data_IF_949372113263
#
_entry.id   IF_949372113263
#
_cell.length_a   1.000
_cell.length_b   1.000
_cell.length_c   1.000
_cell.angle_alpha   90.00
_cell.angle_beta   90.00
_cell.angle_gamma   90.00
#
_symmetry.space_group_name_H-M   'P 1'
#
loop_
_entity.id
_entity.type
_entity.pdbx_description
1 polymer ?
#
# COMPACT_ATOMS: atom_id res chain seq x y z
N UNK A 1 2.23 -1.38 -13.12
CA UNK A 1 0.89 -2.48 -12.68
C UNK A 1 -0.09 -1.99 -12.68
N UNK A 2 -1.04 -2.86 -13.15
CA UNK A 2 -2.37 -2.75 -12.32
C UNK A 2 -3.54 -3.51 -12.90
N UNK A 3 -4.44 -3.22 -13.33
CA UNK A 3 -5.51 -3.77 -13.75
C UNK A 3 -6.21 -3.01 -14.91
N UNK A 4 -6.42 -4.14 -16.04
CA UNK A 4 -7.34 -3.39 -16.76
C UNK A 4 -8.65 -4.53 -16.75
N UNK A 5 -9.33 -4.07 -17.77
CA UNK A 5 -11.09 -4.79 -18.30
C UNK A 5 -10.49 -6.22 -18.33
N UNK A 6 -9.30 -6.93 -18.82
CA UNK A 6 -9.06 -8.04 -19.20
C UNK A 6 -8.03 -8.74 -18.51
N UNK A 7 -7.55 -8.42 -17.10
CA UNK A 7 -6.39 -8.52 -16.78
C UNK A 7 -5.66 -7.57 -15.82
N UNK A 8 -4.42 -7.99 -15.20
CA UNK A 8 -3.31 -7.16 -14.83
C UNK A 8 -2.51 -6.96 -16.39
N UNK A 9 -1.72 -5.58 -15.27
CA UNK A 9 -0.61 -5.32 -16.44
C UNK A 9 1.08 -5.18 -15.81
N UNK A 10 2.00 -5.63 -16.44
CA UNK A 10 3.51 -5.63 -16.09
C UNK A 10 4.07 -4.04 -16.17
N UNK A 11 3.46 -3.34 -17.22
CA UNK A 11 4.10 -2.08 -17.37
C UNK A 11 4.67 -1.03 -16.65
N UNK A 12 5.11 -0.37 -16.33
CA UNK A 12 5.88 0.80 -15.42
C UNK A 12 6.08 1.78 -16.46
N UNK A 13 5.53 2.29 -16.46
CA UNK A 13 5.78 4.03 -16.55
C UNK A 13 6.27 5.20 -15.84
N UNK A 14 6.74 6.34 -16.69
CA UNK A 14 6.75 7.51 -15.47
C UNK A 14 6.61 8.86 -16.55
N UNK A 15 6.64 9.93 -15.33
CA UNK A 15 6.46 10.92 -16.19
C UNK A 15 7.53 11.74 -15.36
N UNK A 16 8.05 13.01 -16.16
CA UNK A 16 8.61 14.01 -15.19
C UNK A 16 7.94 15.13 -14.90
N UNK A 17 8.23 15.50 -13.24
CA UNK A 17 7.41 16.35 -12.57
C UNK A 17 7.45 17.96 -13.21
N UNK A 18 8.45 18.29 -13.65
CA UNK A 18 9.29 19.69 -14.14
C UNK A 18 8.50 19.73 -15.46
N UNK A 19 8.65 18.65 -16.57
CA UNK A 19 8.08 19.31 -17.34
C UNK A 19 6.58 18.47 -18.27
N UNK A 20 6.54 17.82 -17.36
CA UNK A 20 4.56 16.94 -17.38
C UNK A 20 4.43 15.96 -18.74
N UNK A 21 3.40 16.44 -19.16
CA UNK A 21 3.40 15.28 -20.55
C UNK A 21 2.85 14.02 -20.52
N UNK A 22 2.98 13.27 -21.59
CA UNK A 22 2.30 11.77 -21.46
C UNK A 22 3.55 10.89 -20.73
N UNK A 23 2.74 9.95 -20.23
CA UNK A 23 3.36 9.00 -19.52
C UNK A 23 5.18 7.81 -20.49
N UNK A 24 5.82 8.10 -20.37
CA UNK A 24 7.12 7.39 -21.25
C UNK A 24 7.16 6.05 -20.32
N UNK A 25 7.20 4.99 -21.46
CA UNK A 25 7.48 3.56 -21.14
C UNK A 25 9.18 3.43 -19.99
N UNK A 26 8.77 2.80 -18.74
CA UNK A 26 9.97 2.94 -17.69
C UNK A 26 10.73 1.17 -18.19
N UNK A 27 9.94 -0.10 -18.08
CA UNK A 27 10.21 -0.89 -18.28
C UNK A 27 8.94 -1.86 -17.71
N UNK A 28 8.96 -3.05 -17.33
CA UNK A 28 8.22 -4.07 -17.01
C UNK A 28 8.77 -5.21 -15.32
N UNK A 29 7.51 -5.14 -15.21
CA UNK A 29 7.51 -6.11 -13.85
C UNK A 29 7.45 -7.81 -14.50
N UNK A 30 8.07 -8.53 -13.94
CA UNK A 30 8.15 -9.76 -14.47
C UNK A 30 6.80 -10.79 -13.82
N UNK A 31 5.54 -10.11 -13.10
CA UNK A 31 4.50 -10.92 -13.78
C UNK A 31 3.29 -9.51 -13.28
N UNK A 32 2.21 -9.97 -13.94
CA UNK A 32 1.07 -9.03 -13.67
C UNK A 32 0.50 -8.60 -12.38
N UNK A 33 0.35 -7.88 -11.84
CA UNK A 33 -0.42 -7.98 -10.46
C UNK A 33 -1.18 -6.62 -10.37
N UNK A 34 -2.67 -6.28 -9.70
CA UNK A 34 -3.19 -5.19 -9.32
C UNK A 34 -3.47 -5.25 -7.34
N UNK A 35 -3.32 -3.96 -7.29
CA UNK A 35 -3.27 -4.21 -5.50
C UNK A 35 -2.35 -4.70 -5.21
N UNK A 36 -1.11 -3.97 -5.35
CA UNK A 36 -0.01 -4.37 -4.97
C UNK A 36 0.96 -3.00 -4.09
N UNK A 37 1.15 -3.30 -2.55
CA UNK A 37 1.71 -1.70 -2.45
C UNK A 37 3.05 -1.60 -3.26
N UNK A 38 3.20 -0.38 -2.70
CA UNK A 38 4.40 -0.01 -3.14
C UNK A 38 5.22 1.53 -2.39
N UNK A 39 6.43 1.39 -2.19
CA UNK A 39 7.44 2.39 -1.53
C UNK A 39 8.50 2.24 -2.31
N UNK A 40 9.30 3.64 -1.71
CA UNK A 40 10.52 4.19 -2.00
C UNK A 40 11.33 4.77 -1.62
N UNK A 41 12.67 4.82 -1.50
CA UNK A 41 13.77 5.60 -1.41
C UNK A 41 14.56 6.47 -2.26
N UNK A 42 15.50 7.08 -2.22
CA UNK A 42 15.99 7.80 -3.63
C UNK A 42 16.94 6.81 -4.47
N UNK A 43 17.16 5.34 -4.16
CA UNK A 43 17.79 4.84 -4.52
C UNK A 43 16.83 3.81 -5.70
N UNK A 44 15.77 3.15 -5.01
CA UNK A 44 15.03 2.07 -5.28
C UNK A 44 13.53 2.47 -5.15
N UNK A 45 12.10 1.88 -6.18
CA UNK A 45 11.00 1.96 -5.92
C UNK A 45 10.63 0.02 -6.03
N UNK A 46 10.10 -0.43 -4.70
CA UNK A 46 9.81 -1.77 -4.66
C UNK A 46 8.29 -2.08 -4.62
N UNK A 47 8.11 -2.66 -5.48
CA UNK A 47 6.50 -2.84 -5.83
C UNK A 47 6.20 -4.89 -4.97
N UNK A 48 4.80 -4.62 -4.02
CA UNK A 48 5.42 -5.76 -3.05
C UNK A 48 3.64 -6.61 -3.72
N UNK A 49 3.51 -7.63 -3.68
CA UNK A 49 2.72 -8.53 -3.68
C UNK A 49 1.84 -7.99 -4.57
N UNK A 50 0.25 -8.20 -4.82
CA UNK A 50 -0.44 -7.99 -5.69
C UNK A 50 -1.30 -9.78 -6.26
N UNK A 51 -2.81 -9.23 -6.59
CA UNK A 51 -3.19 -10.16 -7.19
C UNK A 51 -2.59 -10.31 -8.46
N UNK A 52 -2.56 -11.47 -9.42
CA UNK A 52 -1.71 -12.04 -10.02
C UNK A 52 -3.04 -12.60 -11.17
N UNK A 53 -3.88 -13.06 -10.79
CA UNK A 53 -5.49 -13.81 -11.53
C UNK A 53 -6.46 -13.76 -10.42
N UNK A 54 -7.48 -14.33 -10.82
CA UNK A 54 -8.54 -15.22 -10.26
C UNK A 54 -8.26 -15.73 -8.29
N UNK A 55 -7.99 -15.17 -7.46
CA UNK A 55 -7.70 -15.58 -6.39
C UNK A 55 -6.20 -16.26 -6.01
N UNK A 56 -5.53 -15.67 -7.13
CA UNK A 56 -3.82 -15.79 -6.86
C UNK A 56 -3.32 -14.41 -6.76
N UNK A 57 -2.53 -14.87 -5.70
CA UNK A 57 -1.61 -13.61 -5.09
C UNK A 57 0.06 -13.95 -5.48
N UNK A 58 0.83 -12.94 -5.68
CA UNK A 58 2.10 -12.84 -5.02
C UNK A 58 2.38 -12.98 -4.17
N UNK A 59 3.33 -12.91 -3.64
CA UNK A 59 4.30 -13.21 -2.37
C UNK A 59 6.01 -12.45 -2.67
N UNK A 60 5.99 -12.64 -4.22
CA UNK A 60 7.46 -11.91 -4.24
C UNK A 60 7.02 -9.96 -4.41
N UNK A 61 8.46 -9.70 -4.48
CA UNK A 61 8.40 -8.11 -4.14
C UNK A 61 9.79 -7.76 -5.40
N UNK A 62 9.45 -6.99 -5.96
CA UNK A 62 10.48 -5.98 -7.17
C UNK A 62 11.04 -5.01 -6.98
N UNK A 63 11.55 -4.69 -7.40
CA UNK A 63 12.42 -3.19 -7.44
C UNK A 63 13.00 -2.65 -8.66
N UNK A 64 12.53 -1.87 -8.83
CA UNK A 64 13.68 -0.80 -10.10
C UNK A 64 14.71 0.35 -9.47
N UNK A 65 15.26 0.56 -9.77
CA UNK A 65 16.12 1.56 -9.69
C UNK A 65 15.40 3.23 -10.82
N UNK A 66 15.21 4.16 -9.81
CA UNK A 66 13.60 5.45 -9.83
C UNK A 66 15.10 5.94 -11.88
N UNK A 67 16.72 5.90 -11.46
CA UNK A 67 17.30 6.73 -12.45
C UNK A 67 17.91 6.48 -13.47
N UNK A 68 17.78 4.65 -13.87
CA UNK A 68 17.71 3.76 -14.51
C UNK A 68 16.65 3.56 -15.52
N UNK A 69 16.04 3.46 -16.49
CA UNK A 69 14.99 2.60 -17.00
C UNK A 69 14.82 1.34 -17.45
N UNK A 70 14.60 0.42 -17.29
CA UNK A 70 14.65 -1.29 -16.89
C UNK A 70 13.50 -1.99 -16.29
N UNK A 71 13.54 -3.33 -16.74
CA UNK A 71 12.89 -3.64 -15.91
C UNK A 71 12.77 -4.33 -14.21
N UNK A 72 11.66 -4.54 -13.98
CA UNK A 72 11.90 -4.71 -12.50
C UNK A 72 12.70 -6.06 -12.39
N UNK A 73 13.71 -6.03 -10.96
CA UNK A 73 14.31 -6.75 -10.63
C UNK A 73 13.89 -7.92 -9.52
N UNK A 74 14.06 -9.20 -8.63
CA UNK A 74 13.57 -9.22 -8.10
C UNK A 74 14.29 -9.00 -6.66
N UNK A 75 13.16 -9.04 -5.91
CA UNK A 75 13.72 -8.34 -4.26
C UNK A 75 13.68 -9.04 -3.41
N UNK A 76 12.51 -10.29 -3.05
CA UNK A 76 12.44 -11.36 -1.91
C UNK A 76 10.78 -11.49 -1.75
N UNK A 77 10.31 -12.00 -1.06
CA UNK A 77 9.29 -12.31 -0.60
C UNK A 77 8.83 -11.91 0.69
N UNK A 78 7.09 -11.67 0.61
CA UNK A 78 6.47 -11.00 1.86
C UNK A 78 6.44 -12.29 2.34
N UNK A 79 5.77 -12.91 3.41
CA UNK A 79 4.98 -13.88 4.80
C UNK A 79 4.28 -14.48 3.82
N UNK A 80 3.40 -14.19 2.67
CA UNK A 80 2.08 -14.59 2.12
C UNK A 80 1.92 -13.84 1.15
N UNK A 81 1.26 -14.30 -0.34
CA UNK A 81 0.58 -13.59 -1.47
C UNK A 81 -0.76 -12.77 -0.73
N UNK A 82 -1.05 -11.52 -1.15
CA UNK A 82 -1.78 -10.70 -0.47
C UNK A 82 -2.38 -9.68 -1.31
N UNK A 83 -3.03 -8.97 -1.42
CA UNK A 83 -3.48 -7.58 -2.44
C UNK A 83 -3.75 -6.96 -1.21
N UNK A 84 -4.17 -5.42 -1.84
CA UNK A 84 -4.64 -4.26 -1.14
C UNK A 84 -4.39 -4.05 0.10
N UNK A 85 -2.93 -3.96 0.03
CA UNK A 85 -2.14 -3.56 1.59
C UNK A 85 -1.46 -1.69 0.88
N UNK A 86 -1.43 -1.45 2.43
CA UNK A 86 -1.34 -0.16 2.64
C UNK A 86 0.74 -0.55 2.83
N UNK A 87 1.11 1.01 2.38
CA UNK A 87 2.70 0.53 2.53
C UNK A 87 3.35 2.31 2.55
N UNK A 88 4.17 2.31 4.00
CA UNK A 88 4.83 3.04 4.16
C UNK A 88 6.39 3.02 4.12
N UNK A 89 7.32 4.32 4.07
CA UNK A 89 8.43 4.08 3.98
C UNK A 89 9.41 5.22 4.67
N UNK A 90 10.86 4.87 5.18
CA UNK A 90 11.75 6.13 5.20
C UNK A 90 12.63 5.86 4.20
N UNK A 91 13.87 6.41 4.25
CA UNK A 91 14.93 6.53 3.41
C UNK A 91 15.67 5.15 3.64
N UNK A 92 15.49 4.09 4.81
CA UNK A 92 16.05 2.41 4.69
C UNK A 92 15.04 1.41 4.75
N UNK A 93 13.99 2.05 5.56
CA UNK A 93 12.96 0.85 5.42
C UNK A 93 11.55 1.16 5.14
N UNK A 94 10.96 -0.09 4.39
CA UNK A 94 9.75 -0.23 3.95
C UNK A 94 8.95 -1.05 4.73
N UNK A 95 7.62 -0.44 5.31
CA UNK A 95 6.43 -1.23 5.78
C UNK A 95 5.16 -1.45 5.15
N UNK A 96 4.92 -2.78 5.11
CA UNK A 96 3.54 -3.19 4.42
C UNK A 96 2.63 -3.78 5.04
N UNK A 97 2.08 -3.40 5.14
CA UNK A 97 0.73 -3.60 6.36
C UNK A 97 -1.18 -4.11 5.56
N UNK A 98 -1.43 -4.65 6.41
CA UNK A 98 -3.00 -5.16 6.26
C UNK A 98 -2.72 -5.80 4.80
N UNK A 99 -3.84 -5.95 4.14
CA UNK A 99 -4.46 -6.53 2.99
C UNK A 99 -5.21 -7.99 3.29
N UNK A 100 -5.46 -8.50 2.11
CA UNK A 100 -6.69 -9.73 2.05
C UNK A 100 -6.16 -10.92 0.88
N UNK A 101 -6.11 -12.12 0.82
CA UNK A 101 -6.33 -13.07 0.39
C UNK A 101 -7.33 -13.60 0.05
N UNK A 102 -7.89 -14.73 -1.24
CA UNK A 102 -8.52 -15.73 -0.82
C UNK A 102 -7.87 -16.96 -0.76
N UNK A 103 -8.70 -17.87 -0.13
CA UNK A 103 -8.27 -19.51 0.25
C UNK A 103 -9.68 -20.22 1.08
N UNK A 104 -10.60 -20.50 0.24
CA UNK A 104 -11.76 -20.89 1.05
C UNK A 104 -12.80 -20.09 0.96
N UNK A 105 -12.52 -18.87 1.46
CA UNK A 105 -13.28 -17.60 1.79
C UNK A 105 -12.35 -16.39 2.22
N UNK A 106 -12.84 -15.16 2.35
CA UNK A 106 -11.41 -14.17 2.37
C UNK A 106 -10.84 -13.84 3.98
N UNK A 107 -9.90 -13.78 3.94
CA UNK A 107 -9.04 -13.54 4.61
C UNK A 107 -8.38 -12.40 4.48
N UNK A 108 -8.55 -11.51 5.94
CA UNK A 108 -7.86 -10.13 5.79
C UNK A 108 -6.51 -10.80 6.67
N UNK A 109 -5.38 -9.18 6.84
CA UNK A 109 -4.53 -9.35 7.48
C UNK A 109 -4.20 -8.19 8.19
N UNK A 110 -4.19 -8.66 9.84
CA UNK A 110 -3.45 -7.28 10.72
C UNK A 110 -1.87 -7.03 10.65
N UNK A 111 -1.26 -7.95 10.27
CA UNK A 111 0.36 -8.19 9.90
C UNK A 111 0.64 -7.32 9.31
N UNK A 112 1.61 -6.70 9.86
CA UNK A 112 2.57 -5.46 9.46
C UNK A 112 4.26 -6.65 9.16
N UNK A 113 4.95 -6.28 7.80
CA UNK A 113 6.14 -6.79 7.31
C UNK A 113 6.86 -5.34 7.09
N UNK A 114 8.68 -5.63 7.41
CA UNK A 114 9.10 -4.63 6.88
C UNK A 114 10.24 -5.20 5.91
N UNK A 115 10.90 -4.13 5.38
CA UNK A 115 12.05 -4.79 4.68
C UNK A 115 13.59 -3.46 4.44
N UNK A 116 14.56 -3.73 4.54
CA UNK A 116 15.69 -2.57 4.42
C UNK A 116 15.69 -2.62 2.88
N UNK A 117 15.11 -1.61 2.30
CA UNK A 117 14.95 -1.13 0.68
C UNK A 117 16.36 -1.20 0.12
N UNK A 118 17.74 -1.03 0.66
CA UNK A 118 18.69 -1.04 -0.22
C UNK A 118 19.52 -2.09 -0.35
N UNK A 119 18.27 -3.65 0.36
CA UNK A 119 19.41 -5.00 0.39
C UNK A 119 17.65 -5.56 -0.07
N UNK A 120 18.52 -6.73 -0.73
CA UNK A 120 16.94 -7.81 -1.27
C UNK A 120 17.51 -8.72 -0.59
N UNK A 121 16.00 -8.95 0.14
CA UNK A 121 15.79 -9.93 1.04
C UNK A 121 14.28 -10.11 1.07
N UNK A 122 13.96 -11.39 1.97
CA UNK A 122 12.54 -11.45 2.21
C UNK A 122 12.13 -10.64 3.02
N UNK A 123 11.24 -9.84 3.35
CA UNK A 123 10.50 -9.17 4.79
C UNK A 123 10.34 -10.05 6.24
N UNK A 124 10.53 -9.47 7.07
CA UNK A 124 10.34 -9.32 8.60
C UNK A 124 9.50 -9.02 8.88
N UNK A 125 9.15 -9.80 10.45
CA UNK A 125 7.81 -9.47 10.80
C UNK A 125 8.37 -8.07 11.86
N UNK A 126 7.12 -6.82 11.65
CA UNK A 126 7.41 -5.76 12.25
C UNK A 126 6.61 -5.60 13.30
N UNK A 127 5.22 -6.00 13.35
CA UNK A 127 4.05 -5.99 14.25
C UNK A 127 3.01 -6.18 13.24
N UNK A 128 2.05 -5.41 14.38
CA UNK A 128 0.28 -5.81 13.88
C UNK A 128 -0.13 -4.63 13.91
N UNK A 129 -1.11 -4.04 12.55
CA UNK A 129 -1.98 -2.73 12.77
C UNK A 129 -3.73 -3.69 13.67
N UNK A 130 -4.12 -2.97 14.33
CA UNK A 130 -4.89 -2.90 15.45
C UNK A 130 -5.95 -4.03 15.01
N UNK A 131 -6.36 -4.14 13.66
CA UNK A 131 -6.93 -5.01 13.51
C UNK A 131 -7.02 -5.56 11.97
N UNK A 132 -7.70 -6.70 11.58
CA UNK A 132 -7.12 -7.24 9.94
C UNK A 132 -8.12 -6.59 9.03
N UNK A 133 -6.82 -5.66 8.15
CA UNK A 133 -7.60 -4.92 7.37
C UNK A 133 -7.03 -4.45 6.06
N UNK A 134 -8.29 -4.49 5.09
CA UNK A 134 -7.49 -3.80 3.18
C UNK A 134 -7.74 -3.09 2.96
N UNK A 135 -7.74 -2.48 1.57
CA UNK A 135 -7.68 -1.44 1.15
C UNK A 135 -7.60 -0.03 1.86
N UNK A 136 -6.58 -0.24 2.63
CA UNK A 136 -6.51 1.10 3.52
C UNK A 136 -5.66 2.16 2.65
N UNK A 137 -5.67 3.23 2.72
CA UNK A 137 -4.66 4.37 2.15
C UNK A 137 -3.60 4.41 3.13
N UNK A 138 -2.18 4.79 3.12
CA UNK A 138 -1.14 4.48 3.29
C UNK A 138 -0.70 5.85 3.46
N UNK A 139 0.17 6.40 4.42
CA UNK A 139 1.18 8.15 3.83
C UNK A 139 2.30 7.60 5.01
N UNK A 140 3.39 7.99 4.37
CA UNK A 140 4.30 8.13 5.23
C UNK A 140 4.85 10.17 5.72
N UNK A 141 4.79 9.91 7.43
CA UNK A 141 5.46 11.54 7.21
C UNK A 141 6.59 11.95 6.65
N UNK A 142 6.35 13.64 6.33
CA UNK A 142 7.81 13.80 5.51
C UNK A 142 9.01 13.91 5.92
N UNK A 143 8.88 14.02 7.66
CA UNK A 143 10.30 13.82 8.15
C UNK A 143 10.86 12.08 8.04
N UNK A 144 10.10 11.39 7.35
CA UNK A 144 10.27 9.62 7.59
C UNK A 144 10.52 8.83 8.84
N UNK A 145 9.73 9.68 9.98
CA UNK A 145 9.15 8.78 11.19
C UNK A 145 8.24 8.15 11.40
N UNK A 146 7.35 8.44 10.91
CA UNK A 146 6.16 8.04 10.86
C UNK A 146 5.50 7.34 9.29
N UNK A 147 5.08 6.43 9.96
CA UNK A 147 3.63 5.58 9.35
C UNK A 147 2.27 6.05 9.31
N UNK A 148 1.35 6.33 8.90
CA UNK A 148 -0.03 5.87 8.85
C UNK A 148 -1.06 5.28 8.36
N UNK A 149 -1.55 4.63 8.53
CA UNK A 149 -2.62 4.06 7.81
C UNK A 149 -4.41 4.56 7.65
N UNK A 150 -5.37 4.87 6.97
CA UNK A 150 -6.29 5.38 6.98
C UNK A 150 -7.30 4.50 6.26
N UNK A 151 -8.61 4.61 6.65
CA UNK A 151 -9.75 3.96 6.59
C UNK A 151 -9.58 2.43 6.48
N UNK A 152 -10.10 1.98 5.46
CA UNK A 152 -9.96 0.40 5.03
C UNK A 152 -11.16 -0.53 5.24
N UNK A 153 -11.68 -1.97 5.29
CA UNK A 153 -12.59 -2.89 4.87
C UNK A 153 -12.30 -3.42 6.47
N UNK A 154 -12.92 -4.14 7.20
CA UNK A 154 -12.99 -4.74 8.39
C UNK A 154 -13.50 -5.83 7.92
N UNK A 155 -13.24 -7.21 8.18
CA UNK A 155 -13.39 -8.48 7.94
C UNK A 155 -14.39 -9.32 8.64
N UNK A 156 -15.16 -8.86 9.59
CA UNK A 156 -15.78 -9.53 10.16
C UNK A 156 -17.10 -9.17 9.44
N UNK A 157 -17.71 -8.32 8.72
CA UNK A 157 -18.74 -7.80 8.64
C UNK A 157 -18.59 -6.59 7.03
N UNK A 158 -17.35 -6.73 6.55
CA UNK A 158 -17.04 -5.86 5.68
C UNK A 158 -17.58 -4.57 5.93
N UNK A 159 -17.16 -3.73 6.77
CA UNK A 159 -17.95 -2.77 7.07
C UNK A 159 -16.54 -1.81 6.82
N UNK A 160 -16.89 -0.77 6.36
CA UNK A 160 -16.13 0.08 6.09
C UNK A 160 -15.45 0.97 7.26
N UNK A 161 -13.98 1.72 7.83
CA UNK A 161 -13.96 1.85 8.92
C UNK A 161 -13.38 3.01 8.96
N UNK A 162 -13.42 4.35 9.55
CA UNK A 162 -12.78 5.98 9.51
C UNK A 162 -11.79 5.35 10.87
N UNK A 163 -10.63 4.74 11.06
CA UNK A 163 -9.80 4.69 11.56
C UNK A 163 -8.61 5.15 11.46
N UNK A 164 -7.25 5.74 11.99
CA UNK A 164 -6.02 6.28 11.73
C UNK A 164 -5.41 5.09 12.80
N UNK A 165 -4.01 4.80 12.53
CA UNK A 165 -3.29 3.95 12.79
C UNK A 165 -1.74 4.61 12.06
N UNK A 166 -0.96 4.89 13.54
CA UNK A 166 0.46 5.26 13.44
C UNK A 166 1.43 4.14 14.24
N UNK A 167 2.43 4.74 13.25
CA UNK A 167 3.59 4.10 14.11
C UNK A 167 4.65 4.67 13.71
N UNK A 168 5.74 4.32 14.49
CA UNK A 168 7.09 4.99 13.65
C UNK A 168 8.44 3.67 13.02
N UNK A 169 8.39 4.22 12.24
CA UNK A 169 9.24 3.27 11.25
C UNK A 169 10.23 2.62 11.27
N UNK A 170 11.05 3.11 11.89
CA UNK A 170 12.26 2.93 12.96
C UNK A 170 11.99 1.51 13.81
N UNK A 171 10.99 1.65 14.61
CA UNK A 171 10.71 1.06 15.85
C UNK A 171 10.05 -0.53 15.88
N UNK A 172 10.37 -1.58 15.97
CA UNK A 172 9.80 -2.56 15.76
C UNK A 172 8.71 -2.91 16.98
N UNK A 173 7.07 -3.07 16.58
CA UNK A 173 5.92 -2.57 17.75
C UNK A 173 4.51 -2.84 16.45
N UNK A 174 3.50 -2.86 17.30
CA UNK A 174 2.54 -2.75 16.78
C UNK A 174 2.03 -0.89 16.33
N UNK A 175 0.90 -0.82 15.39
CA UNK A 175 0.91 0.83 15.00
C UNK A 175 -0.25 0.78 16.63
N UNK A 176 -0.29 2.04 16.67
CA UNK A 176 -1.36 2.45 18.02
C UNK A 176 -2.63 3.74 17.15
N UNK A 177 -3.58 3.18 17.63
CA UNK A 177 -4.68 4.38 17.27
C UNK A 177 -4.61 5.95 17.22
N UNK A 178 -4.84 6.78 16.67
CA UNK A 178 -4.02 8.10 16.27
C UNK A 178 -5.54 8.72 15.69
N UNK A 179 -6.69 8.57 15.87
CA UNK A 179 -7.95 9.43 15.42
C UNK A 179 -8.83 8.73 14.37
N UNK A 180 -9.65 9.20 14.23
CA UNK A 180 -10.71 8.87 13.36
C UNK A 180 -11.25 9.85 12.37
N UNK A 181 -11.61 9.14 11.79
CA UNK A 181 -12.86 10.25 10.63
C UNK A 181 -14.06 10.12 11.34
N UNK A 182 -15.17 10.93 10.90
CA UNK A 182 -16.49 10.77 11.58
C UNK A 182 -16.95 9.57 11.30
N UNK A 183 -17.65 8.62 11.56
CA UNK A 183 -18.34 7.48 11.07
C UNK A 183 -18.98 7.61 9.33
N UNK A 184 -19.57 8.69 8.97
CA UNK A 184 -19.98 9.11 8.41
C UNK A 184 -19.05 9.34 6.93
N UNK A 185 -17.27 9.21 7.03
CA UNK A 185 -17.07 9.59 5.87
C UNK A 185 -15.68 8.02 6.17
N UNK A 186 -16.08 6.94 6.80
CA UNK A 186 -15.61 5.78 6.78
C UNK A 186 -15.61 5.24 5.79
N UNK A 187 -14.48 4.62 4.86
CA UNK A 187 -13.86 4.56 3.39
C UNK A 187 -13.00 3.23 3.48
N UNK A 188 -12.71 2.50 2.45
CA UNK A 188 -11.61 1.85 1.92
C UNK A 188 -11.35 2.64 0.49
N UNK A 189 -10.04 1.91 -0.08
CA UNK A 189 -9.38 2.68 -1.33
C UNK A 189 -9.38 4.11 -1.43
N UNK A 190 -8.83 4.60 -0.33
CA UNK A 190 -7.99 5.72 -0.18
C UNK A 190 -6.73 6.18 -0.63
N UNK A 191 -6.66 7.09 -0.98
CA UNK A 191 -4.88 7.45 -1.78
C UNK A 191 -4.30 8.58 -0.10
N UNK A 192 -2.86 8.01 0.54
CA UNK A 192 -2.55 8.86 1.40
C UNK A 192 -1.22 9.16 0.70
N UNK A 193 -0.95 10.40 1.56
CA UNK A 193 0.15 11.45 1.29
C UNK A 193 0.96 12.44 2.04
N UNK A 194 1.52 12.40 2.71
CA UNK A 194 1.97 13.41 3.73
C UNK A 194 3.01 14.53 3.18
N UNK A 195 2.64 15.36 4.20
CA UNK A 195 4.12 16.67 4.31
C UNK A 195 4.61 16.17 5.70
N UNK A 196 5.83 17.30 6.40
CA UNK A 196 5.88 17.31 7.58
C UNK A 196 5.59 16.82 8.65
N UNK A 197 3.91 17.86 8.43
CA UNK A 197 3.10 18.10 9.65
C UNK A 197 2.06 17.62 9.35
N UNK A 198 1.50 17.50 7.87
CA UNK A 198 0.06 16.76 8.02
C UNK A 198 0.09 15.45 7.12
N UNK A 199 -0.78 14.71 7.05
CA UNK A 199 -1.45 13.56 6.12
C UNK A 199 -2.50 13.92 5.46
N UNK A 200 -2.62 13.72 4.50
CA UNK A 200 -4.55 13.34 3.72
C UNK A 200 -4.18 12.37 3.42
N UNK A 201 -5.36 11.77 3.47
CA UNK A 201 -6.47 10.39 2.72
C UNK A 201 -7.94 11.36 1.81
N UNK A 202 -7.44 11.26 0.32
CA UNK A 202 -8.27 11.14 -0.80
C UNK A 202 -9.21 10.17 -1.23
N UNK A 203 -10.61 10.37 -1.79
CA UNK A 203 -11.06 9.56 -2.30
C UNK A 203 -11.56 8.35 -1.27
N UNK A 204 -11.48 7.31 -2.46
CA UNK A 204 -12.08 5.75 -1.75
C UNK A 204 -13.55 5.73 -2.04
N UNK A 205 -14.24 4.65 -1.09
CA UNK A 205 -16.12 4.07 -1.35
C UNK A 205 -16.02 3.82 -0.10
N UNK A 206 -17.31 3.78 0.07
CA UNK A 206 -18.22 3.66 1.53
C UNK A 206 -18.94 2.73 0.88
N UNK A 207 -19.75 2.04 2.06
CA UNK A 207 -20.87 0.94 1.89
C UNK A 207 -20.83 0.04 0.85
N UNK A 208 -21.17 -1.33 0.97
CA UNK A 208 -20.75 -2.89 0.14
C UNK A 208 -22.32 -2.86 -0.92
N UNK A 209 -23.34 -2.62 -0.44
CA UNK A 209 -24.87 -2.72 -0.99
C UNK A 209 -25.32 -1.35 -2.24
N UNK A 210 -24.70 -0.10 -1.45
CA UNK A 210 -24.99 1.12 -2.89
C UNK A 210 -23.70 1.94 -2.64
N UNK A 211 -22.43 1.33 -3.64
CA UNK A 211 -21.19 2.08 -3.26
C UNK A 211 -21.83 3.58 -3.54
N UNK A 212 -20.84 4.71 -2.83
CA UNK A 212 -21.07 5.93 -2.96
C UNK A 212 -19.27 6.18 -3.14
N UNK A 213 -19.21 6.98 -3.97
CA UNK A 213 -17.70 7.40 -4.11
C UNK A 213 -17.75 8.67 -3.35
N UNK A 214 -16.56 8.97 -2.59
CA UNK A 214 -16.20 9.91 -1.89
C UNK A 214 -15.30 10.88 -3.10
N UNK A 215 -15.11 11.93 -3.02
CA UNK A 215 -14.41 13.24 -3.72
C UNK A 215 -13.57 13.95 -2.39
N UNK A 216 -13.89 13.65 -1.08
CA UNK A 216 -13.21 14.35 -0.06
C UNK A 216 -12.01 13.92 -0.14
N UNK A 217 -11.34 15.01 0.51
CA UNK A 217 -9.52 15.31 0.96
C UNK A 217 -9.75 15.43 2.52
N UNK A 218 -9.56 14.57 3.53
CA UNK A 218 -9.65 14.78 5.30
C UNK A 218 -8.02 14.85 5.21
N UNK A 219 -7.98 15.76 6.03
CA UNK A 219 -6.61 16.01 6.88
C UNK A 219 -6.54 15.83 7.66
N UNK A 220 -5.06 15.43 8.27
CA UNK A 220 -4.86 15.15 9.24
C UNK A 220 -3.55 15.37 10.15
N UNK A 221 -3.40 15.89 11.43
CA UNK A 221 -2.56 16.71 12.11
C UNK A 221 -1.69 15.16 13.03
#
# INVERSE_FOLDING_TARGET
GGTTGSGGTTTIEYFDFATGGATTSFGSMSTNRGGHASFSNQGRAVFANGETGSNTYASSMEYVTPSTTGNAAYFGNNDVGKAFMGAVADLTRGVIGGGTYYSSGWYFRERMDYVTIDTTSNSSYFGGLAWAWAAEGAASSGDNTYGLWGGGVRTSDTQYVGYYYRMTIQTLGSASSHGSWSNSYARGYTAGFANQTYSWFGGGINNTSSPSYHDSIDKHA
#
